data_IF_170953419429
#
_entry.id   IF_170953419429
#
_cell.length_a   1.000
_cell.length_b   1.000
_cell.length_c   1.000
_cell.angle_alpha   90.00
_cell.angle_beta   90.00
_cell.angle_gamma   90.00
#
_symmetry.space_group_name_H-M   'P 1'
#
loop_
_entity.id
_entity.type
_entity.pdbx_description
1 polymer ?
#
# COMPACT_ATOMS: atom_id res chain seq x y z
N UNK A 1 -28.34 -30.13 26.01
CA UNK A 1 -27.00 -30.02 25.84
C UNK A 1 -27.03 -28.33 25.96
N UNK A 2 -26.66 -28.14 27.42
CA UNK A 2 -26.62 -26.69 27.69
C UNK A 2 -25.05 -26.51 26.69
N UNK A 3 -24.97 -25.76 25.86
CA UNK A 3 -24.17 -24.96 25.39
C UNK A 3 -23.30 -24.37 26.27
N UNK A 4 -22.09 -24.82 26.59
CA UNK A 4 -20.76 -24.32 27.42
C UNK A 4 -20.59 -23.05 26.71
N UNK A 5 -21.02 -21.91 26.71
CA UNK A 5 -20.40 -20.77 26.38
C UNK A 5 -18.84 -20.86 27.42
N UNK A 6 -17.94 -21.03 25.94
CA UNK A 6 -16.52 -20.76 26.01
C UNK A 6 -16.27 -19.31 26.64
N UNK A 7 -16.48 -19.32 27.95
CA UNK A 7 -15.72 -18.33 29.03
C UNK A 7 -13.94 -18.11 28.27
N UNK A 8 -13.67 -17.88 27.22
CA UNK A 8 -12.34 -17.15 27.09
C UNK A 8 -12.25 -16.29 28.46
N UNK A 9 -11.58 -16.83 29.47
CA UNK A 9 -10.93 -15.92 30.30
C UNK A 9 -10.44 -15.03 29.90
N UNK A 10 -10.39 -13.36 29.61
CA UNK A 10 -9.54 -12.69 28.83
C UNK A 10 -7.60 -12.36 29.48
N UNK A 11 -7.08 -13.52 28.86
CA UNK A 11 -6.05 -13.79 29.92
C UNK A 11 -4.79 -13.37 29.51
N UNK A 12 -4.92 -11.74 28.53
CA UNK A 12 -4.04 -10.83 28.32
C UNK A 12 -3.94 -9.54 29.17
N UNK A 13 -2.97 -8.90 29.45
CA UNK A 13 -2.66 -7.93 30.25
C UNK A 13 -3.17 -6.78 29.28
N UNK A 14 -3.80 -5.85 30.23
CA UNK A 14 -4.52 -5.02 29.55
C UNK A 14 -3.26 -3.68 29.33
N UNK A 15 -2.76 -3.17 28.04
CA UNK A 15 -2.03 -1.95 28.48
C UNK A 15 -2.64 -1.04 29.19
N UNK A 16 -1.96 -0.39 30.91
CA UNK A 16 -2.08 0.27 31.54
C UNK A 16 -1.39 2.03 30.93
N UNK A 17 -2.07 3.16 31.44
CA UNK A 17 -1.80 4.45 31.40
C UNK A 17 -0.16 4.11 31.98
N UNK A 18 0.28 3.95 32.83
CA UNK A 18 1.17 3.41 33.71
C UNK A 18 2.95 2.79 33.06
N UNK A 19 2.17 2.00 32.15
CA UNK A 19 3.11 1.19 31.11
C UNK A 19 3.37 2.25 29.77
N UNK A 20 2.88 3.61 29.50
CA UNK A 20 3.04 4.80 28.36
C UNK A 20 4.67 4.94 28.76
N UNK A 21 5.44 4.62 29.74
CA UNK A 21 6.70 5.38 30.43
C UNK A 21 7.22 4.49 29.94
N UNK A 22 7.57 3.55 29.99
CA UNK A 22 8.77 2.49 30.13
C UNK A 22 8.61 0.84 29.40
N UNK A 23 7.29 1.25 28.64
CA UNK A 23 7.25 -0.12 27.82
C UNK A 23 7.38 0.39 25.80
N UNK A 24 7.84 -0.53 25.58
CA UNK A 24 8.21 -0.34 23.91
C UNK A 24 6.94 -1.14 23.24
N UNK A 25 6.14 -0.17 22.26
CA UNK A 25 4.95 -0.86 22.03
C UNK A 25 5.54 -1.16 19.99
N UNK A 26 5.39 -2.45 19.76
CA UNK A 26 6.07 -3.26 18.36
C UNK A 26 4.83 -2.80 17.86
N UNK A 27 5.23 -2.32 16.69
CA UNK A 27 3.91 -1.86 15.25
C UNK A 27 4.39 -2.67 13.66
N UNK A 28 3.40 -3.58 13.57
CA UNK A 28 4.15 -4.43 12.28
C UNK A 28 4.10 -3.47 11.17
N UNK A 29 5.09 -3.54 10.29
CA UNK A 29 5.10 -2.60 8.93
C UNK A 29 4.82 -2.55 7.98
N UNK A 30 3.00 -2.17 7.67
CA UNK A 30 2.38 -1.98 6.81
C UNK A 30 2.48 -1.09 5.43
N UNK A 31 3.35 -0.10 5.84
CA UNK A 31 3.65 0.87 4.49
C UNK A 31 4.80 1.59 5.53
N UNK A 32 6.11 1.31 4.86
CA UNK A 32 7.30 1.85 5.51
C UNK A 32 7.34 3.78 5.75
N UNK A 33 6.67 4.54 4.79
CA UNK A 33 6.56 5.53 4.76
C UNK A 33 5.60 6.76 5.41
N UNK A 34 4.55 6.04 5.83
CA UNK A 34 3.75 6.38 6.60
C UNK A 34 3.78 5.88 8.02
N UNK A 35 4.45 5.04 8.11
CA UNK A 35 4.63 4.05 9.20
C UNK A 35 5.72 5.08 10.25
N UNK A 36 6.33 5.24 9.43
CA UNK A 36 8.22 6.39 9.92
C UNK A 36 7.37 7.75 10.34
N UNK A 37 6.60 8.22 10.11
CA UNK A 37 5.56 9.32 9.94
C UNK A 37 4.81 9.03 11.34
N UNK A 38 4.04 7.65 11.41
CA UNK A 38 2.93 7.74 12.52
C UNK A 38 4.16 7.65 13.86
N UNK A 39 5.10 6.77 13.57
CA UNK A 39 6.06 6.46 14.86
C UNK A 39 6.47 8.08 15.29
N UNK A 40 6.80 9.27 14.32
CA UNK A 40 7.05 10.55 14.89
C UNK A 40 5.52 11.33 16.15
N UNK A 41 4.53 10.88 15.16
CA UNK A 41 3.44 11.18 15.94
C UNK A 41 3.32 10.60 16.97
N UNK A 42 3.55 9.26 17.62
CA UNK A 42 3.44 8.83 18.40
C UNK A 42 4.53 9.04 19.75
N UNK A 43 5.36 9.41 18.89
CA UNK A 43 6.90 9.47 19.82
C UNK A 43 6.37 11.11 20.61
N UNK A 44 5.91 12.14 19.81
CA UNK A 44 5.35 13.18 20.39
C UNK A 44 4.39 12.85 21.44
N UNK A 45 3.49 11.96 21.35
CA UNK A 45 2.31 11.30 22.26
C UNK A 45 2.98 10.97 23.46
N UNK A 46 4.38 10.84 23.75
CA UNK A 46 5.00 9.93 24.95
C UNK A 46 4.96 8.82 24.44
N UNK A 47 4.90 7.85 23.57
CA UNK A 47 4.65 6.94 23.67
C UNK A 47 5.70 6.09 22.90
N UNK A 48 6.66 5.40 23.44
CA UNK A 48 7.87 4.58 23.02
C UNK A 48 7.28 3.65 21.79
N UNK A 49 7.49 3.55 20.72
CA UNK A 49 7.43 2.60 19.82
C UNK A 49 8.68 2.56 18.76
N UNK A 50 7.98 1.23 18.28
CA UNK A 50 9.00 0.78 17.22
C UNK A 50 8.15 -0.01 16.21
N UNK A 51 8.86 0.99 15.08
CA UNK A 51 8.49 0.06 13.51
C UNK A 51 8.88 -1.27 13.55
N UNK A 52 8.57 -2.60 13.19
CA UNK A 52 8.94 -4.09 13.13
C UNK A 52 9.32 -4.09 11.44
N UNK A 53 10.90 -4.15 11.26
CA UNK A 53 11.64 -4.19 10.05
C UNK A 53 12.07 -5.86 10.06
N UNK A 54 12.09 -6.54 10.43
CA UNK A 54 12.08 -8.37 10.41
C UNK A 54 10.98 -8.71 9.45
N UNK A 55 11.89 -9.73 8.66
CA UNK A 55 11.33 -10.24 6.95
C UNK A 55 11.68 -11.24 7.31
N UNK A 56 11.52 -11.94 6.17
CA UNK A 56 11.99 -14.04 5.43
C UNK A 56 11.33 -14.69 6.03
N UNK A 57 11.95 -15.84 5.99
CA UNK A 57 11.52 -17.43 5.86
C UNK A 57 10.98 -17.28 7.46
N UNK A 58 11.90 -17.05 8.71
CA UNK A 58 11.40 -17.04 9.85
C UNK A 58 9.97 -15.86 10.32
N UNK A 59 10.05 -15.06 9.78
CA UNK A 59 8.45 -14.48 10.24
C UNK A 59 7.33 -15.44 9.71
N UNK A 60 7.83 -16.29 8.42
CA UNK A 60 6.70 -16.72 7.53
C UNK A 60 6.32 -18.04 8.56
N UNK A 61 7.81 -18.77 9.25
CA UNK A 61 7.35 -19.95 10.14
C UNK A 61 7.00 -19.43 11.29
N UNK A 62 7.56 -18.45 12.22
CA UNK A 62 6.31 -18.48 13.47
C UNK A 62 4.88 -17.77 12.99
N UNK A 63 4.72 -17.40 12.18
CA UNK A 63 3.21 -17.01 11.97
C UNK A 63 2.49 -18.94 11.29
N UNK A 64 3.41 -19.71 10.79
CA UNK A 64 2.74 -21.08 10.51
C UNK A 64 2.60 -21.82 11.62
N UNK A 65 3.78 -21.79 12.62
CA UNK A 65 3.76 -22.19 13.80
C UNK A 65 2.88 -21.68 14.81
N UNK A 66 1.89 -21.14 14.88
CA UNK A 66 1.04 -20.24 15.98
C UNK A 66 -0.27 -20.13 15.52
N UNK A 67 -0.22 -19.78 13.89
CA UNK A 67 -1.68 -19.58 13.32
C UNK A 67 -1.82 -20.20 12.37
N UNK A 68 -3.32 -21.04 12.16
CA UNK A 68 -4.03 -21.52 11.43
C UNK A 68 -3.59 -21.23 9.76
N UNK A 69 -2.81 -22.12 8.86
CA UNK A 69 -3.15 -21.54 7.37
C UNK A 69 -4.16 -21.75 6.74
N UNK A 70 -5.06 -21.87 7.01
CA UNK A 70 -6.50 -21.48 6.59
C UNK A 70 -6.60 -20.24 6.67
N UNK A 71 -6.11 -19.28 7.76
CA UNK A 71 -6.19 -17.84 7.59
C UNK A 71 -5.55 -17.10 6.66
N UNK A 72 -6.21 -15.96 6.71
CA UNK A 72 -5.62 -15.00 5.47
C UNK A 72 -4.51 -15.04 5.85
N UNK A 73 -3.45 -14.47 4.50
CA UNK A 73 -1.93 -14.50 4.70
C UNK A 73 -1.14 -13.07 5.32
N UNK A 74 -2.24 -11.90 5.14
CA UNK A 74 -1.36 -11.14 5.85
C UNK A 74 -1.78 -10.86 7.70
N UNK A 75 -2.75 -12.45 8.33
CA UNK A 75 -2.88 -12.22 9.64
C UNK A 75 -1.57 -13.37 10.19
N UNK A 76 -1.16 -13.88 9.04
CA UNK A 76 -0.24 -14.89 9.48
C UNK A 76 1.29 -14.28 9.46
N UNK A 77 1.32 -13.43 8.17
CA UNK A 77 2.57 -12.04 8.49
C UNK A 77 2.99 -11.18 9.24
N UNK A 78 1.53 -10.79 10.19
CA UNK A 78 1.65 -9.76 10.91
C UNK A 78 2.45 -10.06 12.16
N UNK A 79 1.18 -11.36 12.82
CA UNK A 79 1.78 -12.06 14.09
C UNK A 79 2.85 -13.10 13.90
N UNK A 80 3.20 -13.28 12.84
CA UNK A 80 4.40 -14.13 13.02
C UNK A 80 5.66 -13.40 13.16
N UNK A 81 5.46 -11.71 12.38
CA UNK A 81 6.25 -10.79 12.45
C UNK A 81 6.66 -10.42 14.13
N UNK A 82 5.49 -10.18 14.70
CA UNK A 82 5.44 -9.55 15.89
C UNK A 82 6.03 -10.84 16.72
N UNK A 83 5.52 -12.14 16.50
CA UNK A 83 6.55 -13.47 17.47
C UNK A 83 7.85 -13.66 17.28
N UNK A 84 8.33 -13.15 15.96
CA UNK A 84 9.49 -13.54 15.48
C UNK A 84 10.98 -12.03 16.15
N UNK A 85 9.86 -11.08 16.43
CA UNK A 85 10.46 -9.78 16.77
C UNK A 85 10.27 -10.04 18.48
N UNK A 86 9.33 -11.08 18.95
CA UNK A 86 9.61 -11.38 20.71
C UNK A 86 10.50 -12.55 21.00
N UNK A 87 11.25 -13.21 20.22
CA UNK A 87 12.28 -14.18 19.56
C UNK A 87 13.79 -14.09 19.94
N UNK A 88 13.74 -12.65 19.65
CA UNK A 88 14.84 -12.23 18.82
C UNK A 88 15.86 -11.85 20.22
N UNK A 89 15.13 -11.82 21.26
CA UNK A 89 15.88 -11.31 22.33
C UNK A 89 16.67 -10.02 22.36
N UNK A 90 15.85 -9.10 21.64
CA UNK A 90 15.94 -7.95 21.36
C UNK A 90 15.39 -7.00 22.28
N UNK A 91 14.39 -7.56 22.77
CA UNK A 91 13.26 -6.69 23.86
C UNK A 91 13.58 -6.84 25.38
N UNK A 92 13.19 -6.61 26.56
CA UNK A 92 12.47 -6.52 27.56
C UNK A 92 10.98 -6.81 27.00
N UNK A 93 10.89 -8.69 27.82
CA UNK A 93 9.64 -9.26 27.56
C UNK A 93 8.79 -8.58 28.84
N UNK A 94 9.50 -8.54 29.76
CA UNK A 94 8.18 -7.84 30.78
C UNK A 94 8.14 -6.00 30.44
N UNK A 95 8.46 -5.50 29.33
CA UNK A 95 8.47 -4.05 29.52
C UNK A 95 7.89 -3.82 27.32
N UNK A 96 7.43 -4.45 26.85
CA UNK A 96 7.51 -4.69 25.55
C UNK A 96 5.58 -4.33 25.49
N UNK A 97 4.80 -4.28 24.73
CA UNK A 97 3.88 -3.94 24.02
C UNK A 97 3.40 -4.35 22.81
N UNK A 98 2.22 -5.16 22.35
CA UNK A 98 2.16 -5.01 20.67
C UNK A 98 0.90 -4.28 20.61
N UNK A 99 1.02 -3.73 18.99
CA UNK A 99 0.01 -2.84 18.53
C UNK A 99 -0.83 -3.73 17.53
N UNK A 100 -1.65 -3.63 17.44
CA UNK A 100 -2.59 -4.46 16.01
C UNK A 100 -3.85 -3.52 15.25
N UNK A 101 -4.18 -3.42 14.12
CA UNK A 101 -5.20 -2.54 13.87
C UNK A 101 -6.59 -3.46 13.71
N UNK A 102 -8.03 -3.01 14.20
CA UNK A 102 -8.64 -3.58 14.10
C UNK A 102 -10.30 -2.91 13.35
N UNK A 103 -10.49 -3.72 12.52
CA UNK A 103 -11.25 -2.67 11.55
C UNK A 103 -12.66 -2.65 11.88
N UNK A 104 -13.07 -3.89 12.33
CA UNK A 104 -14.55 -4.04 12.56
C UNK A 104 -15.56 -4.36 11.59
N UNK A 105 -15.17 -4.52 10.31
CA UNK A 105 -15.41 -4.67 9.57
C UNK A 105 -15.95 -6.48 9.03
N UNK A 106 -16.40 -6.66 7.96
CA UNK A 106 -16.82 -8.39 7.47
C UNK A 106 -15.51 -9.26 7.19
N UNK A 107 -14.71 -8.55 7.46
CA UNK A 107 -13.27 -9.42 6.90
C UNK A 107 -12.69 -9.90 7.98
N UNK A 108 -11.57 -10.87 7.52
CA UNK A 108 -10.59 -11.52 8.55
C UNK A 108 -10.08 -10.66 9.52
N UNK A 109 -9.74 -9.50 9.33
CA UNK A 109 -8.77 -8.63 10.18
C UNK A 109 -9.24 -8.56 11.40
N UNK A 110 -11.15 -8.18 11.50
CA UNK A 110 -11.57 -8.02 12.75
C UNK A 110 -11.06 -9.06 13.62
N UNK A 111 -10.90 -10.31 13.74
CA UNK A 111 -10.20 -11.26 14.57
C UNK A 111 -9.15 -11.61 14.64
N UNK A 112 -8.31 -10.42 13.67
CA UNK A 112 -6.59 -10.75 13.92
C UNK A 112 -6.56 -10.60 15.88
N UNK A 113 -6.86 -9.36 16.11
CA UNK A 113 -6.33 -9.58 17.43
C UNK A 113 -7.20 -10.68 18.76
N UNK A 114 -8.05 -11.53 18.45
CA UNK A 114 -8.09 -12.99 18.72
C UNK A 114 -6.79 -13.83 18.53
N UNK A 115 -6.73 -13.79 17.42
CA UNK A 115 -6.02 -14.47 16.50
C UNK A 115 -4.01 -14.51 17.31
N UNK A 116 -4.05 -13.29 17.98
CA UNK A 116 -2.70 -12.96 17.86
C UNK A 116 -2.78 -13.29 19.64
N UNK A 117 -3.75 -13.29 20.03
CA UNK A 117 -4.19 -13.41 21.65
C UNK A 117 -3.61 -15.09 21.90
N UNK A 118 -4.29 -15.88 20.71
CA UNK A 118 -4.66 -17.13 20.94
C UNK A 118 -2.55 -17.73 20.90
N UNK A 119 -2.20 -16.86 19.78
CA UNK A 119 -0.59 -17.29 19.04
C UNK A 119 0.11 -17.07 20.04
N UNK A 120 0.04 -15.92 21.11
CA UNK A 120 0.94 -15.33 22.10
C UNK A 120 0.68 -16.36 23.28
N UNK A 121 -0.59 -17.06 23.63
CA UNK A 121 -0.68 -18.26 24.39
C UNK A 121 0.12 -19.18 24.29
N UNK A 122 -0.09 -19.78 22.87
CA UNK A 122 0.81 -20.47 22.01
C UNK A 122 2.43 -20.71 22.67
N UNK A 123 2.79 -19.17 22.39
CA UNK A 123 4.43 -19.08 22.55
C UNK A 123 4.88 -18.52 23.52
N UNK A 124 3.74 -18.79 24.71
CA UNK A 124 3.88 -18.33 26.39
C UNK A 124 4.15 -16.81 26.35
N UNK A 125 3.75 -16.44 25.74
CA UNK A 125 3.62 -14.81 25.70
C UNK A 125 2.14 -14.42 25.94
N UNK A 126 1.52 -14.72 27.05
CA UNK A 126 0.48 -14.69 27.29
C UNK A 126 0.17 -13.19 28.39
N UNK A 127 1.61 -12.65 29.07
CA UNK A 127 1.70 -11.48 30.18
C UNK A 127 1.84 -10.43 28.88
N UNK A 128 2.45 -10.67 28.02
CA UNK A 128 2.26 -9.07 26.93
C UNK A 128 1.23 -8.19 26.62
N UNK A 129 1.32 -7.57 27.03
CA UNK A 129 0.06 -6.34 26.43
C UNK A 129 -0.22 -6.23 25.15
N UNK A 130 -1.45 -6.41 24.34
CA UNK A 130 -2.17 -5.92 23.12
C UNK A 130 -2.82 -4.90 23.24
N UNK A 131 -2.54 -3.49 22.17
CA UNK A 131 -3.29 -3.06 22.07
C UNK A 131 -4.56 -3.13 20.76
N UNK A 132 -5.22 -2.83 21.11
CA UNK A 132 -6.28 -2.79 19.55
C UNK A 132 -6.34 -1.21 19.38
N UNK A 133 -6.16 -1.36 17.89
CA UNK A 133 -5.63 0.22 17.15
C UNK A 133 -7.05 0.32 16.71
N UNK A 134 -8.13 0.72 16.89
CA UNK A 134 -9.31 1.17 16.24
C UNK A 134 -10.16 2.28 16.82
N UNK A 135 -10.92 2.97 15.85
CA UNK A 135 -11.86 4.26 16.52
C UNK A 135 -12.60 4.14 16.51
N UNK A 136 -13.34 2.78 16.75
CA UNK A 136 -14.41 2.12 17.13
C UNK A 136 -15.13 2.40 19.01
N UNK A 137 -13.87 2.21 19.13
CA UNK A 137 -13.91 1.99 20.98
C UNK A 137 -14.26 0.97 21.20
N UNK A 138 -13.47 -0.55 20.11
CA UNK A 138 -13.73 -1.51 20.81
C UNK A 138 -13.30 -2.33 22.04
N UNK A 139 -12.24 -1.49 22.50
CA UNK A 139 -11.27 -2.02 23.98
C UNK A 139 -10.98 -0.63 24.84
N UNK A 140 -12.47 -0.73 25.69
CA UNK A 140 -12.82 0.87 26.36
C UNK A 140 -11.62 0.36 27.45
N UNK A 141 -11.20 -0.66 28.04
CA UNK A 141 -10.16 -0.92 29.01
C UNK A 141 -8.90 -0.21 28.97
N UNK A 142 -7.69 0.01 27.67
CA UNK A 142 -7.02 0.04 27.48
C UNK A 142 -6.69 1.29 27.99
N UNK A 143 -5.47 2.13 28.64
CA UNK A 143 -4.65 2.56 28.70
C UNK A 143 -4.14 3.58 27.40
N UNK A 144 -3.86 3.01 26.32
CA UNK A 144 -3.42 3.58 25.25
C UNK A 144 -4.60 4.21 24.55
N UNK A 145 -4.80 5.55 24.10
CA UNK A 145 -6.32 6.87 23.67
C UNK A 145 -5.81 7.12 22.34
N UNK A 146 -6.54 7.11 21.67
CA UNK A 146 -7.20 7.72 20.60
C UNK A 146 -7.83 9.11 20.73
N UNK A 147 -7.12 9.80 20.85
CA UNK A 147 -7.97 11.53 20.91
C UNK A 147 -7.93 12.01 19.87
N UNK A 148 -9.08 12.52 19.65
CA UNK A 148 -9.24 13.38 18.38
C UNK A 148 -8.09 14.55 17.91
N UNK A 149 -7.25 14.96 18.81
CA UNK A 149 -5.64 15.73 18.26
C UNK A 149 -5.06 14.91 17.94
N UNK A 150 -4.62 13.53 18.49
CA UNK A 150 -4.29 12.58 18.19
C UNK A 150 -4.18 11.61 16.42
N UNK A 151 -5.70 11.64 16.62
CA UNK A 151 -6.13 11.32 15.43
C UNK A 151 -6.06 12.15 14.49
N UNK A 152 -6.20 13.76 14.56
CA UNK A 152 -6.26 14.77 13.39
C UNK A 152 -4.50 14.46 13.00
N UNK A 153 -3.24 14.39 14.10
CA UNK A 153 -2.33 14.61 13.63
C UNK A 153 -1.82 13.02 12.68
N UNK A 154 -2.66 12.29 13.26
CA UNK A 154 -2.20 10.76 12.45
C UNK A 154 -2.66 11.07 10.81
N UNK A 155 -3.67 11.93 10.50
CA UNK A 155 -4.48 12.27 9.29
C UNK A 155 -3.65 13.18 8.47
N UNK A 156 -2.78 14.37 9.38
CA UNK A 156 -2.31 15.00 8.54
C UNK A 156 -0.81 13.97 7.93
N UNK A 157 0.09 12.65 9.09
CA UNK A 157 0.98 12.20 8.73
C UNK A 157 0.93 11.49 8.13
N UNK A 158 -0.47 10.80 7.72
CA UNK A 158 -0.91 10.04 6.27
C UNK A 158 -1.10 10.77 5.10
N UNK A 159 -1.43 12.14 5.03
CA UNK A 159 -1.50 13.06 4.40
C UNK A 159 -0.21 13.26 3.33
N UNK A 160 0.89 13.52 4.22
CA UNK A 160 2.17 13.73 3.58
C UNK A 160 2.61 12.09 3.24
N UNK A 161 2.28 11.17 3.96
CA UNK A 161 2.92 9.85 3.55
C UNK A 161 2.58 9.81 2.06
N UNK A 162 1.21 9.87 2.05
CA UNK A 162 0.89 9.40 0.39
C UNK A 162 1.41 10.66 -0.29
N UNK A 163 1.21 11.57 -0.51
CA UNK A 163 2.28 12.63 -1.37
C UNK A 163 3.73 12.34 -1.53
N UNK A 164 4.60 11.87 -0.55
CA UNK A 164 5.98 11.12 -0.71
C UNK A 164 5.93 10.24 -1.50
N UNK A 165 5.26 9.22 -1.36
CA UNK A 165 4.67 8.04 -1.80
C UNK A 165 4.37 8.22 -3.30
N UNK A 166 3.38 9.05 -3.68
CA UNK A 166 3.23 9.61 -4.86
C UNK A 166 4.34 9.69 -6.21
N UNK A 167 5.02 11.05 -5.56
CA UNK A 167 5.83 11.56 -5.90
C UNK A 167 7.06 10.41 -6.00
N UNK A 168 7.86 9.70 -5.16
CA UNK A 168 8.32 8.52 -4.75
C UNK A 168 8.30 7.71 -6.48
N UNK A 169 6.96 7.26 -6.69
CA UNK A 169 6.97 6.26 -7.34
C UNK A 169 7.27 6.67 -8.76
N UNK A 170 6.63 8.15 -9.13
CA UNK A 170 6.85 8.70 -10.41
C UNK A 170 8.45 8.71 -11.08
N UNK A 171 8.94 9.66 -9.68
CA UNK A 171 10.46 9.77 -9.69
C UNK A 171 11.48 8.54 -9.86
N UNK A 172 11.28 7.52 -9.19
CA UNK A 172 12.86 6.46 -8.91
C UNK A 172 12.37 5.42 -10.09
N UNK A 173 11.47 5.63 -11.07
CA UNK A 173 11.69 4.78 -11.78
C UNK A 173 13.00 5.44 -13.06
N UNK A 174 12.76 6.95 -12.92
CA UNK A 174 13.42 7.44 -13.90
C UNK A 174 14.98 7.86 -13.97
N UNK A 175 15.56 7.70 -11.97
CA UNK A 175 16.23 8.66 -11.47
C UNK A 175 17.57 8.65 -11.99
N UNK A 176 18.29 9.68 -12.97
CA UNK A 176 19.59 9.07 -13.38
C UNK A 176 21.05 9.34 -12.66
N UNK A 177 20.77 9.40 -10.84
CA UNK A 177 21.59 8.95 -9.57
C UNK A 177 20.61 7.81 -9.02
N UNK A 178 20.86 6.68 -9.36
CA UNK A 178 19.67 5.93 -8.37
C UNK A 178 20.04 6.05 -7.02
N UNK A 179 18.88 6.21 -6.06
CA UNK A 179 18.27 6.65 -4.92
C UNK A 179 18.19 7.52 -4.46
N UNK A 180 18.33 8.77 -5.25
CA UNK A 180 17.83 9.99 -5.04
C UNK A 180 15.96 10.15 -4.36
N UNK A 181 15.51 9.74 -4.88
CA UNK A 181 14.21 10.42 -4.17
C UNK A 181 13.93 9.38 -3.37
N UNK A 182 14.68 8.08 -3.01
CA UNK A 182 14.76 7.95 -1.30
C UNK A 182 15.48 8.35 -0.61
N UNK A 183 15.97 9.10 -0.55
CA UNK A 183 16.79 9.74 0.05
C UNK A 183 16.07 11.40 0.51
N UNK A 184 15.81 11.77 -0.86
CA UNK A 184 14.85 12.79 -0.18
C UNK A 184 13.59 12.54 0.45
N UNK A 185 13.19 11.35 0.61
CA UNK A 185 11.90 11.23 1.08
C UNK A 185 12.38 10.87 2.70
N UNK A 186 13.77 10.36 2.91
CA UNK A 186 14.21 10.26 4.26
C UNK A 186 14.73 11.71 4.90
N UNK A 187 14.96 12.44 4.41
CA UNK A 187 15.41 13.98 4.56
C UNK A 187 13.77 14.34 4.80
N UNK A 188 12.50 13.90 4.28
CA UNK A 188 11.51 14.59 4.39
C UNK A 188 10.77 14.13 5.74
N UNK A 189 11.03 12.81 5.46
CA UNK A 189 10.26 12.66 7.15
C UNK A 189 10.96 12.83 8.25
N UNK A 190 13.10 13.09 8.58
CA UNK A 190 13.21 13.61 9.38
C UNK A 190 13.21 15.11 9.32
N UNK A 191 12.89 15.71 8.65
CA UNK A 191 12.53 17.05 8.77
C UNK A 191 11.16 17.33 9.24
N UNK A 192 9.81 16.58 8.78
CA UNK A 192 8.43 16.67 9.51
C UNK A 192 8.70 16.15 11.23
N UNK A 193 9.05 14.98 11.29
CA UNK A 193 10.02 14.31 12.34
C UNK A 193 9.93 15.44 13.42
N UNK A 194 10.90 16.49 12.84
CA UNK A 194 11.18 17.63 14.19
C UNK A 194 10.64 18.81 14.09
N UNK A 195 9.58 18.62 12.66
CA UNK A 195 8.22 19.75 13.08
C UNK A 195 7.39 19.27 13.98
N UNK A 196 7.31 17.71 14.21
CA UNK A 196 6.33 17.44 15.05
C UNK A 196 6.74 17.58 16.22
N UNK A 197 7.56 16.86 16.70
CA UNK A 197 8.40 17.13 18.23
C UNK A 197 8.26 18.34 18.80
N UNK A 198 8.23 19.76 17.87
CA UNK A 198 7.78 21.29 18.17
C UNK A 198 6.13 21.69 17.80
N UNK A 199 5.49 20.53 17.31
CA UNK A 199 3.77 20.86 17.78
C UNK A 199 3.89 21.44 15.84
N UNK A 200 4.46 21.61 15.22
CA UNK A 200 4.44 22.29 13.92
C UNK A 200 4.10 21.38 12.94
N UNK A 201 3.55 21.94 11.86
CA UNK A 201 3.59 20.85 10.21
C UNK A 201 2.22 20.43 10.19
N UNK A 202 1.40 20.83 11.30
CA UNK A 202 0.22 20.50 11.83
C UNK A 202 -0.82 21.25 11.19
N UNK A 203 -0.73 23.27 11.45
CA UNK A 203 -1.58 23.77 10.64
C UNK A 203 -2.07 23.73 8.95
N UNK A 204 -3.22 24.12 8.58
CA UNK A 204 -3.61 24.21 7.36
C UNK A 204 -2.46 24.85 6.36
N UNK A 205 -1.84 26.26 7.07
CA UNK A 205 -0.65 27.27 6.09
C UNK A 205 0.43 26.51 5.81
N UNK A 206 1.02 25.94 6.83
CA UNK A 206 1.80 25.16 7.69
C UNK A 206 2.27 23.86 6.41
N UNK A 207 0.79 22.74 6.08
CA UNK A 207 0.90 21.83 5.39
C UNK A 207 0.99 22.00 4.23
N UNK A 208 -0.05 22.87 3.70
CA UNK A 208 0.06 23.67 2.34
C UNK A 208 1.85 23.91 1.63
N UNK A 209 2.33 24.83 2.82
CA UNK A 209 3.71 25.12 2.06
C UNK A 209 4.82 23.87 2.14
N UNK A 210 4.38 22.74 3.23
CA UNK A 210 5.28 21.53 3.12
C UNK A 210 5.16 21.07 1.73
N UNK A 211 3.78 20.35 1.71
CA UNK A 211 3.18 20.19 0.55
C UNK A 211 3.66 20.50 -1.03
N UNK A 212 4.18 21.50 -0.81
CA UNK A 212 4.95 22.77 -2.05
C UNK A 212 5.77 22.38 -2.26
N UNK A 213 6.76 22.39 -0.83
CA UNK A 213 7.97 22.70 -0.50
C UNK A 213 8.50 21.18 -1.00
N UNK A 214 7.49 20.05 -0.79
CA UNK A 214 7.95 18.21 -1.09
C UNK A 214 8.00 18.47 -2.67
N UNK A 215 6.88 18.74 -3.36
CA UNK A 215 6.45 18.82 -4.78
C UNK A 215 7.97 19.18 -5.31
N UNK A 216 8.28 20.31 -5.10
CA UNK A 216 9.21 21.24 -5.75
C UNK A 216 10.60 20.63 -5.81
N UNK A 217 10.91 20.35 -4.49
CA UNK A 217 12.20 19.53 -4.23
C UNK A 217 11.99 18.16 -5.12
N UNK A 218 11.00 16.99 -5.58
CA UNK A 218 10.39 15.95 -5.87
C UNK A 218 10.81 16.23 -8.01
N UNK A 219 10.40 17.61 -7.98
CA UNK A 219 10.93 18.06 -9.71
C UNK A 219 11.96 18.41 -9.83
N UNK A 220 12.87 18.75 -8.90
CA UNK A 220 14.25 18.82 -8.99
C UNK A 220 15.16 17.99 -9.21
N UNK A 221 14.68 16.66 -8.67
CA UNK A 221 15.14 15.62 -9.08
C UNK A 221 16.14 15.44 -10.82
N UNK A 222 17.03 15.38 -10.74
CA UNK A 222 17.46 14.70 -12.88
C UNK A 222 16.89 13.57 -12.69
N UNK A 223 16.15 13.20 -14.11
CA UNK A 223 15.23 12.15 -14.38
C UNK A 223 15.88 12.15 -16.20
N UNK A 224 15.62 11.06 -16.50
CA UNK A 224 15.72 10.54 -17.56
C UNK A 224 14.35 10.69 -17.95
N UNK A 225 14.23 11.47 -19.22
CA UNK A 225 13.18 11.87 -20.32
C UNK A 225 12.60 11.00 -21.17
N UNK A 226 12.22 9.25 -20.68
CA UNK A 226 12.09 8.37 -21.47
C UNK A 226 10.78 7.63 -21.18
N UNK A 227 9.66 6.90 -21.70
CA UNK A 227 8.32 6.43 -21.83
C UNK A 227 8.76 5.14 -21.32
N UNK A 228 8.49 4.27 -20.29
CA UNK A 228 8.33 3.31 -19.24
C UNK A 228 6.99 2.77 -19.35
N UNK A 229 6.60 1.24 -19.07
CA UNK A 229 5.71 0.54 -19.09
C UNK A 229 5.45 0.85 -17.92
N UNK A 230 4.04 1.34 -17.80
CA UNK A 230 3.14 1.81 -16.96
C UNK A 230 2.59 0.78 -15.55
N UNK A 231 2.73 0.51 -14.77
CA UNK A 231 1.82 -0.52 -13.71
C UNK A 231 1.56 0.05 -12.68
N UNK A 232 0.23 -0.77 -12.51
CA UNK A 232 -1.13 -0.58 -11.25
C UNK A 232 -0.92 -1.36 -10.28
N UNK A 233 -0.83 -1.01 -8.80
CA UNK A 233 -0.65 -1.85 -7.95
C UNK A 233 -2.15 -1.62 -7.40
N UNK A 234 -2.77 -2.56 -7.09
CA UNK A 234 -3.57 -2.33 -6.05
C UNK A 234 -3.82 -3.93 -5.73
N UNK A 235 -5.05 -3.97 -4.46
CA UNK A 235 -5.62 -5.19 -3.78
C UNK A 235 -5.93 -5.11 -2.48
N UNK A 236 -5.28 -6.42 -1.77
CA UNK A 236 -5.86 -6.10 0.08
C UNK A 236 -4.78 -4.81 0.65
N UNK A 237 -5.31 -4.30 1.41
CA UNK A 237 -4.54 -3.59 1.75
C UNK A 237 -3.32 -3.72 2.95
N UNK A 238 -2.93 -4.52 3.35
CA UNK A 238 -1.63 -5.03 3.50
C UNK A 238 -1.05 -5.28 2.89
N UNK A 239 -1.01 -6.17 1.88
CA UNK A 239 -0.12 -7.02 0.68
C UNK A 239 -0.06 -5.66 0.06
N UNK A 240 -0.84 -4.71 -0.56
CA UNK A 240 -1.28 -3.95 -1.24
C UNK A 240 0.72 -2.89 -1.23
N UNK A 241 0.83 -2.62 -0.08
CA UNK A 241 1.49 -1.82 0.32
C UNK A 241 3.06 -2.27 1.31
N UNK A 242 2.84 -3.63 1.91
CA UNK A 242 3.71 -4.34 2.71
C UNK A 242 4.55 -5.19 1.77
N UNK A 243 5.58 -4.54 1.77
CA UNK A 243 7.03 -5.33 1.08
C UNK A 243 7.04 -6.65 1.51
N UNK A 244 7.31 -7.06 2.87
CA UNK A 244 6.94 -8.61 3.55
C UNK A 244 6.02 -9.31 2.80
N UNK A 245 4.41 -8.54 2.70
CA UNK A 245 3.22 -8.91 2.30
C UNK A 245 3.55 -9.82 0.82
N UNK A 246 3.75 -8.80 -0.23
CA UNK A 246 4.00 -8.90 -1.46
C UNK A 246 5.65 -9.13 -2.03
N UNK A 247 6.43 -9.62 -1.52
CA UNK A 247 7.84 -9.70 -1.62
C UNK A 247 8.43 -8.87 -2.72
N UNK A 248 8.53 -7.19 -1.81
CA UNK A 248 9.20 -5.96 -2.68
C UNK A 248 8.56 -5.78 -3.78
N UNK A 249 7.07 -5.52 -4.60
CA UNK A 249 6.60 -5.78 -5.72
C UNK A 249 6.99 -4.41 -6.29
N UNK A 250 7.08 -3.38 -5.15
CA UNK A 250 7.79 -1.79 -5.80
C UNK A 250 8.95 -2.06 -6.46
N UNK A 251 10.02 -2.70 -5.76
CA UNK A 251 11.06 -2.84 -6.09
C UNK A 251 11.67 -3.62 -7.32
N UNK A 252 10.92 -4.76 -7.16
CA UNK A 252 10.96 -5.63 -8.79
C UNK A 252 10.27 -4.95 -9.43
N UNK A 253 9.20 -4.37 -9.90
CA UNK A 253 8.83 -3.87 -11.17
C UNK A 253 9.45 -2.57 -11.36
N UNK A 254 10.38 -2.16 -10.54
CA UNK A 254 11.25 -1.05 -11.32
C UNK A 254 12.69 -2.00 -12.02
N UNK A 255 12.99 -2.85 -11.15
CA UNK A 255 14.26 -3.79 -12.00
C UNK A 255 13.73 -4.51 -13.16
N UNK A 256 12.12 -4.25 -13.08
CA UNK A 256 11.89 -4.50 -14.59
C UNK A 256 11.58 -3.10 -15.70
N UNK A 257 11.87 -2.30 -14.89
CA UNK A 257 11.93 -1.33 -16.03
C UNK A 257 10.64 -0.07 -16.29
N UNK A 258 9.28 -0.81 -15.15
CA UNK A 258 8.47 0.01 -14.90
C UNK A 258 8.89 1.03 -13.91
N UNK A 259 7.20 2.06 -14.65
CA UNK A 259 6.40 3.36 -13.98
C UNK A 259 5.44 2.72 -13.46
N UNK A 260 5.80 2.90 -11.63
CA UNK A 260 5.08 2.33 -10.85
C UNK A 260 3.46 3.65 -10.17
N UNK A 261 2.19 2.97 -10.57
CA UNK A 261 1.04 4.03 -9.20
C UNK A 261 0.71 2.95 -8.19
N UNK A 262 0.61 3.78 -7.11
CA UNK A 262 -0.22 3.00 -5.52
C UNK A 262 -0.57 4.17 -5.47
N UNK A 263 -2.68 3.37 -5.24
CA UNK A 263 -3.14 4.43 -4.57
C UNK A 263 -2.81 5.05 -3.39
N UNK A 264 -3.54 5.67 -2.82
CA UNK A 264 -2.65 5.84 -1.66
C UNK A 264 -4.00 5.91 -0.74
N UNK A 265 -3.57 5.85 0.99
CA UNK A 265 -4.40 4.96 1.99
C UNK A 265 -5.27 6.18 2.16
N UNK A 266 -5.43 7.52 1.99
CA UNK A 266 -6.37 8.53 2.09
C UNK A 266 -7.77 7.69 1.43
N UNK A 267 -7.78 7.33 -0.02
CA UNK A 267 -8.54 7.00 -0.44
C UNK A 267 -9.50 5.79 0.09
N UNK A 268 -8.59 4.58 0.85
CA UNK A 268 -9.20 3.63 1.28
C UNK A 268 -9.77 4.33 3.13
N UNK A 269 -9.39 5.51 3.47
CA UNK A 269 -9.96 5.93 4.77
C UNK A 269 -11.02 7.07 4.29
N UNK A 270 -11.15 7.41 3.18
CA UNK A 270 -12.47 7.97 2.83
C UNK A 270 -13.38 6.75 2.55
N UNK A 271 -13.01 6.19 1.89
CA UNK A 271 -14.28 4.73 1.54
C UNK A 271 -14.59 4.30 2.57
N UNK A 272 -13.89 4.08 4.34
CA UNK A 272 -14.56 3.35 5.08
C UNK A 272 -15.28 4.37 5.73
N UNK A 273 -15.53 5.90 5.40
CA UNK A 273 -16.64 7.04 6.18
C UNK A 273 -17.44 7.19 5.18
N UNK A 274 -17.49 6.66 3.97
CA UNK A 274 -18.66 6.55 2.45
C UNK A 274 -19.12 5.43 2.80
N UNK A 275 -18.94 4.34 3.45
CA UNK A 275 -19.52 2.63 3.67
C UNK A 275 -20.48 3.07 4.52
N UNK A 276 -19.95 3.93 5.69
CA UNK A 276 -20.93 4.52 6.95
C UNK A 276 -22.15 5.40 6.59
N UNK A 277 -22.06 6.08 5.46
CA UNK A 277 -23.19 6.66 4.42
C UNK A 277 -23.84 6.21 4.18
N UNK A 278 -23.30 5.22 3.01
CA UNK A 278 -24.02 3.95 2.31
C UNK A 278 -24.75 2.94 3.25
N UNK A 279 -24.49 2.68 4.03
CA UNK A 279 -24.93 1.58 5.17
C UNK A 279 -26.46 2.27 5.29
N UNK A 280 -26.41 3.60 5.85
CA UNK A 280 -27.08 4.24 6.27
C UNK A 280 -28.64 4.45 5.04
N UNK A 281 -27.66 4.80 4.30
CA UNK A 281 -28.68 4.79 2.52
C UNK A 281 -29.62 3.52 2.47
N UNK A 282 -28.86 2.64 2.23
CA UNK A 282 -28.76 0.92 2.57
C UNK A 282 -29.90 0.50 3.06
N UNK A 283 -28.98 0.27 4.48
CA UNK A 283 -30.27 -0.15 5.66
C UNK A 283 -31.17 0.18 6.41
N UNK A 284 -31.14 1.88 6.22
CA UNK A 284 -31.33 2.53 7.06
C UNK A 284 -30.82 2.98 8.43
N UNK A 285 -30.68 4.22 9.19
CA UNK A 285 -30.31 3.76 10.11
C UNK A 285 -30.34 6.02 10.92
N UNK A 286 -29.56 5.85 11.77
CA UNK A 286 -29.26 7.55 12.43
C UNK A 286 -28.99 8.88 11.81
N UNK A 287 -29.60 9.60 11.03
CA UNK A 287 -29.86 10.55 10.32
C UNK A 287 -28.17 11.85 11.07
N UNK A 288 -28.28 11.13 12.88
CA UNK A 288 -27.57 12.21 12.80
C UNK A 288 -26.05 11.73 12.64
N UNK A 289 -25.83 9.81 12.75
CA UNK A 289 -24.72 9.20 12.11
C UNK A 289 -24.36 9.41 10.94
N UNK A 290 -25.53 9.82 9.72
CA UNK A 290 -24.94 10.24 8.76
C UNK A 290 -24.57 11.24 8.72
N UNK A 291 -25.19 12.26 9.29
CA UNK A 291 -24.42 13.79 8.97
C UNK A 291 -23.15 13.97 9.81
N UNK A 292 -22.41 13.21 10.66
CA UNK A 292 -21.28 13.27 10.99
C UNK A 292 -20.55 12.78 10.57
N UNK A 293 -20.83 11.55 9.32
CA UNK A 293 -19.82 10.70 8.57
C UNK A 293 -19.67 12.25 7.12
N UNK A 294 -20.81 12.55 6.79
CA UNK A 294 -20.71 13.34 5.84
C UNK A 294 -19.63 14.97 6.60
N UNK A 295 -19.53 15.23 8.01
CA UNK A 295 -18.72 16.26 8.04
C UNK A 295 -16.94 15.37 8.14
N UNK A 296 -17.01 14.20 8.60
CA UNK A 296 -15.77 13.98 8.39
C UNK A 296 -15.46 13.72 7.18
N UNK A 297 -16.13 13.07 6.35
CA UNK A 297 -15.78 12.86 4.53
C UNK A 297 -15.34 14.54 4.58
N UNK A 298 -16.48 15.43 4.12
CA UNK A 298 -15.70 16.76 4.00
C UNK A 298 -14.58 17.34 4.40
N UNK A 299 -14.56 16.77 5.28
CA UNK A 299 -12.92 17.29 6.52
C UNK A 299 -11.63 15.96 5.69
N UNK A 300 -11.88 14.97 5.27
CA UNK A 300 -10.85 14.54 4.73
C UNK A 300 -10.86 14.79 3.23
N UNK A 301 -11.59 14.90 2.52
CA UNK A 301 -11.61 16.20 1.11
C UNK A 301 -10.53 17.15 1.05
N UNK A 302 -11.09 17.94 1.99
CA UNK A 302 -10.17 19.04 2.72
C UNK A 302 -8.29 18.43 2.33
N UNK A 303 -8.12 17.52 2.92
CA UNK A 303 -7.04 17.04 2.96
C UNK A 303 -6.48 15.92 1.52
N UNK A 304 -7.35 15.32 1.28
CA UNK A 304 -7.24 15.27 0.00
C UNK A 304 -7.03 16.28 -1.60
N UNK A 305 -8.08 17.18 -1.40
CA UNK A 305 -7.70 18.39 -2.19
C UNK A 305 -6.30 19.29 -2.49
N UNK A 306 -5.14 19.45 -0.37
CA UNK A 306 -4.28 19.95 -0.81
C UNK A 306 -3.61 18.96 -1.62
N UNK A 307 -3.51 17.91 -1.20
CA UNK A 307 -2.60 16.86 -2.00
C UNK A 307 -3.00 17.30 -3.67
N UNK A 308 -4.24 16.68 -4.33
CA UNK A 308 -4.34 17.20 -5.55
C UNK A 308 -4.10 18.66 -5.96
N UNK A 309 -4.09 19.60 -5.10
CA UNK A 309 -3.84 21.03 -5.87
C UNK A 309 -2.29 21.23 -5.76
N UNK A 310 -1.77 20.54 -4.39
CA UNK A 310 0.20 20.67 -4.72
C UNK A 310 0.21 20.40 -5.86
N UNK A 311 -0.08 19.25 -6.46
CA UNK A 311 0.97 18.12 -7.65
C UNK A 311 0.62 18.91 -8.39
N UNK A 312 -1.02 19.45 -9.24
CA UNK A 312 -1.08 20.07 -10.58
C UNK A 312 -0.21 21.41 -10.89
N UNK A 313 -0.05 22.09 -9.77
CA UNK A 313 0.11 23.67 -9.64
C UNK A 313 1.74 23.50 -10.09
N UNK A 314 2.42 22.39 -9.24
CA UNK A 314 4.02 22.57 -8.69
C UNK A 314 4.82 21.71 -9.93
N UNK A 315 3.77 20.92 -10.71
CA UNK A 315 5.15 19.71 -11.72
C UNK A 315 3.76 19.46 -12.81
N UNK A 316 4.76 18.29 -13.76
CA UNK A 316 4.22 17.68 -14.45
C UNK A 316 3.87 16.29 -13.74
N UNK A 317 3.95 16.04 -12.57
CA UNK A 317 3.51 14.79 -11.89
C UNK A 317 1.98 14.88 -12.23
N UNK A 318 1.31 13.52 -12.18
CA UNK A 318 0.33 12.77 -12.33
C UNK A 318 -0.34 13.04 -10.62
N UNK A 319 -1.44 13.59 -10.53
CA UNK A 319 -2.08 13.72 -9.21
C UNK A 319 -2.88 12.43 -9.01
N UNK A 320 -2.90 12.55 -7.78
CA UNK A 320 -4.47 11.30 -7.23
C UNK A 320 -5.55 11.68 -8.05
N UNK A 321 -6.99 10.81 -8.40
CA UNK A 321 -8.35 11.15 -8.62
C UNK A 321 -8.51 11.71 -7.04
N UNK A 322 -9.36 12.11 -7.33
CA UNK A 322 -10.53 12.43 -6.33
C UNK A 322 -11.28 11.72 -5.71
N UNK A 323 -11.68 11.15 -4.68
CA UNK A 323 -12.51 10.04 -4.09
C UNK A 323 -14.12 9.83 -4.93
N UNK A 324 -14.26 11.55 -4.97
CA UNK A 324 -15.55 11.56 -5.78
C UNK A 324 -15.93 11.15 -7.20
N UNK A 325 -14.62 11.19 -8.17
CA UNK A 325 -14.31 10.38 -9.64
C UNK A 325 -13.95 9.11 -9.27
N UNK A 326 -13.05 8.77 -7.94
CA UNK A 326 -13.59 6.80 -7.80
C UNK A 326 -14.60 6.48 -7.85
N UNK A 327 -15.62 7.11 -7.20
CA UNK A 327 -17.02 6.51 -6.90
C UNK A 327 -17.82 6.56 -8.08
N UNK A 328 -17.31 7.82 -8.88
CA UNK A 328 -18.08 7.51 -10.33
C UNK A 328 -17.58 6.38 -10.80
N UNK A 329 -16.46 6.07 -10.98
CA UNK A 329 -15.80 4.92 -11.78
C UNK A 329 -16.45 3.71 -11.19
N UNK A 330 -17.11 3.92 -10.27
CA UNK A 330 -17.77 1.82 -9.90
C UNK A 330 -19.41 1.88 -10.21
N UNK A 331 -19.70 2.94 -10.55
CA UNK A 331 -21.30 3.01 -10.63
C UNK A 331 -21.81 1.68 -11.32
N UNK A 332 -21.58 2.18 -12.71
CA UNK A 332 -21.81 0.70 -13.93
C UNK A 332 -21.28 -0.35 -13.46
N UNK A 333 -20.42 -0.46 -12.50
CA UNK A 333 -19.88 -2.04 -12.61
C UNK A 333 -19.59 -2.81 -10.91
N UNK A 334 -19.72 -2.23 -10.17
CA UNK A 334 -19.90 -2.92 -9.00
C UNK A 334 -20.96 -1.77 -8.05
N UNK A 335 -21.49 -2.46 -7.38
CA UNK A 335 -22.63 -1.89 -6.26
C UNK A 335 -22.07 -1.19 -4.65
N UNK A 336 -22.00 -0.32 -4.38
CA UNK A 336 -21.87 0.22 -2.92
C UNK A 336 -21.92 -0.52 -2.12
N UNK A 337 -23.26 -1.43 -2.00
CA UNK A 337 -23.24 -2.03 -1.23
C UNK A 337 -22.22 -3.50 -1.33
N UNK A 338 -21.54 -3.67 -2.09
CA UNK A 338 -20.23 -4.19 -2.27
C UNK A 338 -18.98 -3.90 -1.17
N UNK A 339 -19.20 -3.89 0.14
CA UNK A 339 -18.15 -3.51 0.63
C UNK A 339 -17.16 -4.12 2.13
N UNK A 340 -17.24 -5.19 1.78
CA UNK A 340 -16.58 -6.35 2.22
C UNK A 340 -15.54 -6.05 2.18
N UNK A 341 -14.12 -6.18 2.91
CA UNK A 341 -12.37 -5.70 2.61
C UNK A 341 -12.72 -4.35 2.29
N UNK A 342 -11.71 -4.31 1.33
CA UNK A 342 -11.85 -2.81 0.23
C UNK A 342 -12.96 -2.85 -0.44
N UNK A 343 -14.17 -3.65 -0.91
CA UNK A 343 -15.44 -3.02 -1.42
C UNK A 343 -15.10 -2.48 -2.73
N UNK A 344 -16.05 -2.01 -2.89
CA UNK A 344 -16.39 -1.39 -4.77
C UNK A 344 -15.02 -0.55 -4.96
N UNK A 345 -13.90 0.02 -3.86
CA UNK A 345 -12.79 1.07 -4.19
C UNK A 345 -12.01 0.31 -4.95
N UNK A 346 -11.81 -1.22 -4.54
CA UNK A 346 -10.89 -1.76 -5.63
C UNK A 346 -10.58 -1.88 -6.79
N UNK A 347 -11.91 -2.05 -7.00
CA UNK A 347 -12.22 -2.20 -8.02
C UNK A 347 -12.47 -0.71 -9.13
N UNK A 348 -12.79 0.33 -8.03
CA UNK A 348 -12.97 1.81 -9.10
C UNK A 348 -11.42 2.44 -9.13
N UNK A 349 -10.50 1.68 -8.42
CA UNK A 349 -9.04 1.98 -8.15
C UNK A 349 -8.46 1.34 -9.60
N UNK A 350 -8.70 0.25 -9.75
CA UNK A 350 -8.61 -0.36 -11.16
C UNK A 350 -9.16 0.45 -12.49
N UNK A 351 -10.14 0.64 -12.29
CA UNK A 351 -10.77 1.44 -13.45
C UNK A 351 -10.34 3.27 -13.67
N UNK A 352 -9.57 3.66 -12.38
CA UNK A 352 -9.01 5.09 -12.75
C UNK A 352 -7.93 4.27 -12.72
N UNK A 353 -6.90 3.71 -12.57
CA UNK A 353 -5.68 3.75 -13.20
C UNK A 353 -5.40 3.11 -14.60
N UNK A 354 -6.18 2.32 -14.83
CA UNK A 354 -6.76 2.26 -16.49
C UNK A 354 -6.88 3.53 -17.19
N UNK A 355 -7.64 4.63 -16.76
CA UNK A 355 -8.42 6.11 -17.37
C UNK A 355 -6.63 6.74 -17.39
N UNK A 356 -5.97 6.26 -16.22
CA UNK A 356 -4.59 7.68 -15.86
C UNK A 356 -3.63 6.54 -17.09
N UNK A 357 -3.65 6.13 -17.94
CA UNK A 357 -2.91 5.51 -18.52
C UNK A 357 -2.14 4.04 -17.59
N UNK A 358 -2.28 3.31 -16.27
CA UNK A 358 -1.74 2.16 -15.80
C UNK A 358 -2.74 1.24 -16.47
N UNK A 359 -2.67 0.97 -17.82
CA UNK A 359 -3.80 -0.13 -18.45
C UNK A 359 -3.01 -1.37 -17.62
N UNK A 360 -1.85 -1.71 -17.32
CA UNK A 360 -1.29 -2.79 -16.37
C UNK A 360 -1.24 -3.59 -15.11
N UNK A 361 -1.74 -3.92 -14.63
CA UNK A 361 -2.38 -4.10 -13.31
C UNK A 361 -1.91 -5.18 -12.32
N UNK A 362 -1.44 -5.07 -11.28
CA UNK A 362 -1.06 -6.17 -10.28
C UNK A 362 -1.82 -6.25 -9.55
N UNK A 363 -3.32 -6.96 -9.38
CA UNK A 363 -4.08 -7.09 -8.14
C UNK A 363 -3.51 -8.07 -7.18
N UNK A 364 -2.53 -7.82 -6.15
CA UNK A 364 -2.13 -7.92 -4.99
C UNK A 364 -3.64 -8.66 -4.34
N UNK A 365 -3.46 -10.09 -4.39
CA UNK A 365 -4.50 -11.16 -3.45
C UNK A 365 -3.83 -12.02 -2.38
N UNK A 366 -3.96 -11.82 -1.23
CA UNK A 366 -3.35 -12.78 -0.05
C UNK A 366 -4.37 -13.84 -0.08
N UNK A 367 -3.68 -15.35 -0.17
CA UNK A 367 -4.52 -16.56 0.00
C UNK A 367 -5.24 -16.20 1.59
N UNK A 368 -6.87 -16.62 1.21
CA UNK A 368 -7.81 -16.61 2.16
C UNK A 368 -8.52 -15.29 1.88
N UNK A 369 -8.36 -13.96 1.24
CA UNK A 369 -8.93 -12.76 0.88
C UNK A 369 -10.47 -12.97 0.29
N UNK A 370 -10.89 -13.45 0.55
CA UNK A 370 -12.54 -13.50 -0.03
C UNK A 370 -13.04 -12.18 -0.44
N UNK A 371 -13.38 -10.93 0.23
CA UNK A 371 -13.66 -9.77 -0.53
C UNK A 371 -12.40 -9.78 -1.76
N UNK A 372 -11.35 -9.48 -1.96
CA UNK A 372 -10.70 -9.54 -3.12
C UNK A 372 -10.91 -10.36 -4.46
N UNK A 373 -11.07 -12.03 -3.82
CA UNK A 373 -11.52 -12.42 -4.86
C UNK A 373 -13.26 -11.89 -5.49
N UNK A 374 -14.02 -11.53 -5.00
CA UNK A 374 -15.36 -10.84 -5.06
C UNK A 374 -15.26 -9.27 -6.20
N UNK A 375 -14.62 -8.46 -5.07
CA UNK A 375 -14.64 -7.20 -5.86
C UNK A 375 -13.28 -6.77 -6.57
N UNK A 376 -12.22 -7.61 -6.17
CA UNK A 376 -10.80 -7.36 -7.15
C UNK A 376 -11.03 -8.30 -8.44
N UNK A 377 -10.58 -9.70 -8.01
CA UNK A 377 -10.78 -10.33 -8.90
C UNK A 377 -11.77 -11.02 -10.17
N UNK A 378 -12.89 -11.44 -9.22
CA UNK A 378 -14.36 -11.17 -10.12
C UNK A 378 -14.79 -9.99 -10.98
N UNK A 379 -14.01 -9.03 -10.71
CA UNK A 379 -14.28 -7.62 -11.66
C UNK A 379 -13.47 -7.69 -12.57
N UNK A 380 -12.81 -8.70 -12.76
CA UNK A 380 -11.86 -8.19 -14.01
C UNK A 380 -12.11 -8.56 -15.46
N UNK A 381 -13.03 -9.49 -15.55
CA UNK A 381 -13.61 -9.52 -16.45
C UNK A 381 -14.38 -8.17 -17.16
N UNK A 382 -15.40 -8.06 -15.74
CA UNK A 382 -16.33 -6.70 -16.74
C UNK A 382 -15.42 -5.35 -16.69
N UNK A 383 -13.78 -5.37 -16.59
CA UNK A 383 -13.23 -4.37 -16.15
C UNK A 383 -12.95 -4.07 -17.59
N UNK A 384 -12.37 -5.50 -18.27
CA UNK A 384 -11.89 -5.85 -19.73
C UNK A 384 -13.00 -5.66 -20.82
N UNK A 385 -14.31 -6.14 -20.53
CA UNK A 385 -15.12 -6.20 -21.30
C UNK A 385 -15.45 -4.13 -21.89
N UNK A 386 -15.15 -3.61 -20.72
CA UNK A 386 -15.25 -1.97 -21.06
C UNK A 386 -14.27 -1.36 -21.26
N UNK A 387 -12.89 -1.93 -21.14
CA UNK A 387 -11.83 -0.98 -20.92
C UNK A 387 -10.62 -2.58 -21.87
N UNK A 388 -10.93 -3.04 -23.27
CA UNK A 388 -10.25 -3.94 -23.46
C UNK A 388 -8.74 -3.61 -23.61
N UNK A 389 -8.04 -2.88 -23.20
CA UNK A 389 -6.65 -2.18 -23.27
C UNK A 389 -6.73 -3.24 -21.60
N UNK A 390 -7.16 -2.93 -21.01
CA UNK A 390 -6.95 -3.25 -19.26
C UNK A 390 -6.32 -4.88 -19.34
N UNK A 391 -4.71 -4.68 -18.74
CA UNK A 391 -4.41 -5.91 -18.83
C UNK A 391 -3.81 -6.41 -17.25
N UNK A 392 -4.99 -6.68 -16.76
CA UNK A 392 -4.80 -7.21 -15.10
C UNK A 392 -4.91 -8.43 -14.53
N UNK A 393 -3.74 -8.63 -13.83
CA UNK A 393 -3.23 -9.85 -13.20
C UNK A 393 -3.53 -9.87 -11.88
N UNK A 394 -4.84 -10.88 -11.26
CA UNK A 394 -4.26 -11.18 -9.47
C UNK A 394 -3.25 -12.11 -9.48
N UNK A 395 -2.22 -11.58 -8.75
CA UNK A 395 -1.30 -12.55 -8.04
C UNK A 395 -1.36 -12.78 -6.64
N UNK A 396 -1.32 -13.94 -6.15
CA UNK A 396 -2.27 -14.66 -5.15
C UNK A 396 -0.50 -15.00 -4.38
N UNK A 397 -0.66 -14.25 -3.08
CA UNK A 397 0.52 -14.08 -2.15
C UNK A 397 0.22 -15.15 -0.89
N UNK A 398 0.72 -16.06 -0.82
CA UNK A 398 0.47 -17.01 0.03
C UNK A 398 1.71 -18.28 0.92
N UNK A 399 1.81 -18.70 1.67
CA UNK A 399 3.16 -19.37 2.02
C UNK A 399 3.51 -20.01 1.44
N UNK A 400 3.09 -20.83 0.54
CA UNK A 400 3.60 -21.91 -0.32
C UNK A 400 3.38 -21.79 -1.84
N UNK A 401 2.92 -20.74 -1.97
CA UNK A 401 3.52 -20.21 -3.55
C UNK A 401 5.37 -19.69 -3.41
N UNK A 402 6.04 -20.11 -4.39
CA UNK A 402 7.12 -19.70 -4.62
C UNK A 402 7.03 -18.44 -5.48
N UNK A 403 7.97 -17.04 -4.80
CA UNK A 403 8.12 -16.19 -5.52
C UNK A 403 8.33 -16.16 -6.99
N UNK A 404 8.90 -16.86 -7.06
CA UNK A 404 9.67 -17.12 -8.65
C UNK A 404 8.44 -17.43 -10.00
N UNK A 405 7.19 -18.35 -8.85
CA UNK A 405 5.73 -18.51 -9.61
C UNK A 405 4.87 -16.94 -9.93
N UNK A 406 5.28 -15.88 -9.01
CA UNK A 406 4.61 -15.04 -8.85
C UNK A 406 5.06 -13.95 -8.97
N UNK A 407 6.50 -13.79 -9.43
CA UNK A 407 7.12 -12.73 -10.50
C UNK A 407 7.60 -13.67 -11.91
N UNK A 408 6.90 -14.35 -12.40
CA UNK A 408 7.19 -15.34 -13.71
C UNK A 408 5.47 -14.61 -14.11
N UNK A 409 4.47 -14.71 -13.44
CA UNK A 409 3.24 -14.71 -14.25
C UNK A 409 3.48 -12.66 -14.08
N UNK A 410 3.91 -12.12 -13.08
CA UNK A 410 4.05 -10.79 -13.75
C UNK A 410 5.00 -10.28 -15.16
N UNK A 411 6.08 -11.19 -15.33
CA UNK A 411 7.03 -10.93 -16.25
C UNK A 411 6.46 -11.48 -17.69
N UNK A 412 4.75 -12.39 -17.32
CA UNK A 412 4.40 -12.56 -18.62
C UNK A 412 3.13 -11.51 -19.16
N UNK A 413 2.79 -10.32 -17.50
CA UNK A 413 2.17 -9.70 -18.25
C UNK A 413 2.73 -8.45 -18.57
N UNK A 414 3.79 -8.30 -17.99
CA UNK A 414 4.96 -7.28 -18.94
C UNK A 414 5.51 -7.46 -20.53
N UNK A 415 5.36 -8.98 -20.55
CA UNK A 415 6.27 -9.22 -22.19
C UNK A 415 4.51 -8.79 -22.58
N UNK A 416 3.75 -9.04 -22.55
CA UNK A 416 2.48 -8.55 -23.13
C UNK A 416 1.86 -6.81 -23.22
N UNK A 417 2.45 -6.64 -22.19
CA UNK A 417 2.45 -4.86 -22.01
C UNK A 417 3.78 -4.19 -23.44
N UNK A 418 4.37 -4.92 -23.43
CA UNK A 418 6.26 -4.73 -24.36
C UNK A 418 5.17 -4.20 -25.80
N UNK A 419 4.80 -6.09 -25.88
CA UNK A 419 3.89 -5.85 -27.32
C UNK A 419 2.94 -5.50 -27.80
N UNK A 420 2.28 -4.91 -27.10
CA UNK A 420 1.30 -3.97 -27.09
C UNK A 420 2.02 -2.15 -27.28
N UNK A 421 2.64 -2.40 -26.71
CA UNK A 421 3.64 -1.11 -27.00
C UNK A 421 4.21 -0.89 -28.28
N UNK A 422 4.77 -2.02 -28.25
CA UNK A 422 5.51 -2.24 -29.85
C UNK A 422 4.21 -1.91 -31.11
N UNK A 423 3.29 -2.52 -30.88
CA UNK A 423 1.74 -2.46 -32.15
C UNK A 423 1.81 -1.08 -31.92
N UNK A 424 1.78 -0.57 -30.84
CA UNK A 424 0.61 1.06 -30.76
C UNK A 424 2.12 1.82 -31.25
N UNK A 425 2.91 1.89 -31.77
CA UNK A 425 3.72 2.84 -32.05
C UNK A 425 4.94 2.60 -32.94
N UNK A 426 4.70 2.18 -34.31
CA UNK A 426 4.90 1.51 -35.45
C UNK A 426 6.42 2.06 -36.23
N UNK A 427 6.21 3.48 -35.26
CA UNK A 427 7.71 4.28 -36.31
C UNK A 427 9.15 3.65 -35.70
N UNK A 428 9.46 2.17 -35.34
CA UNK A 428 10.59 2.03 -34.96
C UNK A 428 11.10 0.55 -36.03
N UNK A 429 10.26 0.42 -37.32
CA UNK A 429 11.01 -0.49 -38.03
C UNK A 429 11.87 0.57 -39.07
N UNK A 430 13.00 0.01 -39.18
CA UNK A 430 14.10 0.87 -39.91
C UNK A 430 14.05 1.50 -40.83
N UNK A 431 14.52 2.63 -41.04
CA UNK A 431 14.93 3.52 -42.05
C UNK A 431 16.15 2.75 -42.40
N UNK A 432 16.14 1.71 -43.39
CA UNK A 432 16.87 1.68 -44.38
C UNK A 432 17.49 2.23 -45.07
N UNK A 433 18.47 3.39 -44.21
CA UNK A 433 18.81 4.31 -45.58
C UNK A 433 19.25 3.99 -46.46
N UNK A 434 18.69 5.03 -47.60
CA UNK A 434 18.87 4.09 -49.27
C UNK A 434 20.68 4.57 -49.07
N UNK A 435 21.15 3.74 -49.08
CA UNK A 435 22.87 4.42 -49.56
C UNK A 435 22.57 4.08 -51.46
N UNK A 436 22.44 5.64 -51.49
CA UNK A 436 23.01 6.14 -52.79
C UNK A 436 24.53 5.47 -53.26
N UNK A 437 24.08 4.25 -53.96
CA UNK A 437 25.35 4.29 -54.82
C UNK A 437 25.92 5.49 -55.79
N UNK A 438 26.64 6.29 -55.20
CA UNK A 438 27.73 7.15 -56.40
C UNK A 438 28.41 7.54 -55.24
N UNK A 439 29.94 7.93 -55.60
CA UNK A 439 30.74 8.74 -55.19
C UNK A 439 31.88 8.21 -53.87
N UNK A 440 31.75 7.23 -53.84
CA UNK A 440 34.02 6.44 -53.35
C UNK A 440 34.40 5.97 -54.27
N UNK A 441 35.13 6.33 -54.73
CA UNK A 441 36.68 5.87 -56.09
C UNK A 441 37.68 4.98 -55.10
N UNK A 442 37.69 4.05 -54.95
CA UNK A 442 38.71 3.32 -54.33
C UNK A 442 38.67 1.76 -55.31
N UNK A 443 40.46 2.06 -55.90
CA UNK A 443 40.78 1.33 -56.70
C UNK A 443 41.16 0.07 -55.78
N UNK A 444 40.47 -0.94 -56.79
CA UNK A 444 41.27 -2.51 -56.47
C UNK A 444 41.94 -3.08 -55.86
N UNK A 445 41.19 -3.74 -54.86
CA UNK A 445 41.68 -5.17 -54.60
C UNK A 445 41.09 -6.70 -54.71
N UNK A 446 41.38 -7.44 -55.86
CA UNK A 446 40.68 -8.70 -56.05
C UNK A 446 41.24 -9.74 -55.59
N UNK A 447 40.55 -10.57 -54.59
CA UNK A 447 40.45 -12.41 -53.92
C UNK A 447 39.47 -12.53 -53.74
N UNK A 448 38.70 -13.37 -54.68
CA UNK A 448 38.99 -14.96 -54.68
C UNK A 448 38.41 -15.53 -54.13
N UNK A 449 37.36 -16.49 -54.40
CA UNK A 449 37.11 -18.26 -54.43
C UNK A 449 36.05 -18.78 -53.48
N UNK A 450 34.87 -19.35 -53.39
CA UNK A 450 34.64 -20.48 -53.06
C UNK A 450 34.50 -20.37 -51.77
N UNK A 451 33.77 -20.90 -51.06
CA UNK A 451 32.73 -22.32 -50.95
C UNK A 451 31.02 -22.21 -50.26
N UNK A 452 30.03 -23.29 -50.54
CA UNK A 452 28.74 -23.29 -50.12
C UNK A 452 28.57 -23.93 -48.85
N UNK A 453 27.60 -23.87 -48.17
CA UNK A 453 26.73 -24.91 -47.12
C UNK A 453 27.24 -26.43 -47.11
N UNK A 454 26.86 -27.24 -46.24
CA UNK A 454 26.25 -27.87 -45.81
C UNK A 454 27.17 -29.04 -45.06
N UNK A 455 26.70 -29.38 -43.75
CA UNK A 455 26.03 -30.39 -43.20
C UNK A 455 25.28 -30.01 -41.29
#
# INVERSE_FOLDING_TARGET
MTTDHINIEDSNVVFTKEMKKDYTILIPDMSSIHFSLFKNVFEQYGYKVEILKNEGFSVVNEGLKYVHNDICYPALLVIGQMIDALNSGKYDLNKVALIISQTGGGCRASNYIHLLKKALKKAGYSNIPIISFNVKGLEKNSGFKLTLPLINKLLVALTYGDMLMLLKNQVKPYEISKGSSENLVDFWINHLGRQFEHDKGYKIKEINRNLERIVKSFGEIPVFNEKKIKVGIVGEIYVKYSKLGNNHLEDFLISEDCEIMVPGIMGFAMYTVDNSMVDIDIYGGSKIKRTSASLIMKYLRMYENMIIRAVKKYSNFTPPSSFEHLKSLSADIINEGCKMGEGWVLTAEMVDLVKMGYENIVCTQPFGCLPNHIVGKGMIRKIRDIYPNANIVPIDYDPGATKVNQENRIKLMLSVARENQELNNPTKDCEVADIKEDSLGVKGYKIGKHLKAGN
#
